data_IF_856010813985
#
_entry.id   IF_856010813985
#
_cell.length_a   1.000
_cell.length_b   1.000
_cell.length_c   1.000
_cell.angle_alpha   90.00
_cell.angle_beta   90.00
_cell.angle_gamma   90.00
#
_symmetry.space_group_name_H-M   'P 1'
#
loop_
_entity.id
_entity.type
_entity.pdbx_description
1 polymer ?
#
# COMPACT_ATOMS: atom_id res chain seq x y z
N UNK A 1 -23.58 -12.87 -44.90
CA UNK A 1 -23.54 -11.13 -44.41
C UNK A 1 -24.56 -10.72 -43.87
N UNK A 2 -24.57 -10.54 -42.22
CA UNK A 2 -23.90 -9.46 -41.55
C UNK A 2 -23.44 -10.22 -40.67
N UNK A 3 -22.71 -8.78 -40.60
CA UNK A 3 -21.32 -8.52 -39.66
C UNK A 3 -21.98 -8.56 -37.96
N UNK A 4 -21.22 -9.22 -37.43
CA UNK A 4 -21.23 -9.51 -35.78
C UNK A 4 -20.04 -7.94 -35.12
N UNK A 5 -21.11 -6.79 -34.82
CA UNK A 5 -20.31 -5.97 -34.02
C UNK A 5 -19.60 -6.92 -32.51
N UNK A 6 -18.69 -6.60 -32.09
CA UNK A 6 -18.11 -7.39 -30.83
C UNK A 6 -18.49 -6.02 -29.79
N UNK A 7 -18.96 -6.29 -29.03
CA UNK A 7 -19.06 -5.04 -27.81
C UNK A 7 -18.27 -5.34 -27.14
N UNK A 8 -17.29 -4.50 -27.44
CA UNK A 8 -15.97 -3.89 -26.15
C UNK A 8 -16.58 -2.92 -25.33
N UNK A 9 -17.30 -3.69 -24.10
CA UNK A 9 -17.65 -2.56 -23.30
C UNK A 9 -16.52 -2.07 -22.86
N UNK A 10 -15.95 -1.32 -22.81
CA UNK A 10 -15.09 -0.31 -22.19
C UNK A 10 -15.34 -0.40 -20.94
N UNK A 11 -15.18 -0.80 -19.58
CA UNK A 11 -15.49 -0.83 -18.95
C UNK A 11 -14.63 0.36 -18.18
N UNK A 12 -14.91 1.84 -18.23
CA UNK A 12 -14.26 2.77 -18.05
C UNK A 12 -15.21 4.04 -17.64
N UNK A 13 -16.26 3.38 -16.30
CA UNK A 13 -16.85 4.78 -16.06
C UNK A 13 -17.02 4.46 -14.66
N UNK A 14 -16.27 3.74 -13.66
CA UNK A 14 -16.20 3.72 -11.89
C UNK A 14 -15.63 4.64 -11.36
N UNK A 15 -15.04 5.73 -11.79
CA UNK A 15 -14.23 6.03 -11.33
C UNK A 15 -14.81 8.01 -10.86
N UNK A 16 -16.63 7.71 -10.57
CA UNK A 16 -17.21 9.31 -10.10
C UNK A 16 -16.53 9.10 -8.73
N UNK A 17 -15.80 10.24 -8.36
CA UNK A 17 -14.46 10.45 -7.46
C UNK A 17 -15.62 11.22 -6.21
N UNK A 18 -16.97 11.90 -6.60
CA UNK A 18 -17.97 12.60 -6.17
C UNK A 18 -19.14 12.87 -5.30
N UNK A 19 -19.42 11.75 -5.18
CA UNK A 19 -20.94 11.43 -5.00
C UNK A 19 -21.25 9.75 -4.67
N UNK A 20 -20.90 9.72 -3.45
CA UNK A 20 -21.05 8.47 -3.05
C UNK A 20 -21.94 9.16 -1.33
N UNK A 21 -23.38 8.79 -1.30
CA UNK A 21 -24.19 9.45 -0.35
C UNK A 21 -24.03 8.64 0.89
N UNK A 22 -22.76 8.08 1.07
CA UNK A 22 -21.73 7.28 1.98
C UNK A 22 -20.80 6.91 1.73
N UNK A 23 -19.64 8.06 2.00
CA UNK A 23 -18.38 7.68 1.81
C UNK A 23 -18.18 6.35 3.06
N UNK A 24 -17.93 5.09 2.25
CA UNK A 24 -17.15 3.96 3.20
C UNK A 24 -16.10 4.11 3.96
N UNK A 25 -15.08 4.82 3.17
CA UNK A 25 -13.83 5.16 3.67
C UNK A 25 -13.96 5.75 4.96
N UNK A 26 -14.76 6.76 5.25
CA UNK A 26 -14.85 7.71 6.48
C UNK A 26 -15.14 6.86 7.30
N UNK A 27 -16.48 6.21 7.18
CA UNK A 27 -17.08 5.06 8.20
C UNK A 27 -16.03 4.65 8.75
N UNK A 28 -15.03 3.54 7.42
CA UNK A 28 -14.35 2.67 8.42
C UNK A 28 -13.41 3.29 8.70
N UNK A 29 -12.46 4.70 8.94
CA UNK A 29 -11.81 5.24 9.66
C UNK A 29 -12.56 5.40 11.14
N UNK A 30 -13.50 6.14 10.74
CA UNK A 30 -14.04 6.37 12.28
C UNK A 30 -14.18 5.75 13.06
N UNK A 31 -14.66 4.59 12.19
CA UNK A 31 -15.11 3.20 13.47
C UNK A 31 -13.41 2.56 13.95
N UNK A 32 -12.28 2.33 13.10
CA UNK A 32 -11.18 2.06 13.62
C UNK A 32 -11.12 2.96 14.76
N UNK A 33 -10.77 4.35 14.37
CA UNK A 33 -10.37 5.04 15.49
C UNK A 33 -11.40 5.50 16.87
N UNK A 34 -12.73 4.89 16.70
CA UNK A 34 -13.92 5.21 17.29
C UNK A 34 -14.10 6.56 17.77
N UNK A 35 -13.71 7.40 16.79
CA UNK A 35 -14.11 9.31 16.56
C UNK A 35 -14.08 9.61 15.44
N UNK A 36 -15.08 10.35 15.42
CA UNK A 36 -15.52 10.89 14.37
C UNK A 36 -14.72 12.02 13.70
N UNK A 37 -14.58 12.00 12.50
CA UNK A 37 -13.31 12.84 12.21
C UNK A 37 -13.86 14.63 11.86
N UNK A 38 -12.71 15.60 11.96
CA UNK A 38 -12.97 16.88 11.97
C UNK A 38 -13.16 17.07 9.98
N UNK A 39 -14.42 17.31 10.11
CA UNK A 39 -14.54 17.96 8.63
C UNK A 39 -14.84 19.64 8.26
N UNK A 40 -14.36 20.11 9.47
CA UNK A 40 -14.56 21.51 9.02
C UNK A 40 -13.05 22.29 8.67
N UNK A 41 -12.88 22.70 7.69
CA UNK A 41 -11.47 23.43 6.78
C UNK A 41 -10.80 24.16 8.27
N UNK A 42 -11.64 24.91 9.05
CA UNK A 42 -10.92 25.99 10.14
C UNK A 42 -10.79 25.67 10.68
N UNK A 43 -10.78 24.04 11.49
CA UNK A 43 -10.97 23.33 12.79
C UNK A 43 -9.70 22.35 12.65
N UNK A 44 -9.63 22.07 10.93
CA UNK A 44 -8.23 21.08 10.46
C UNK A 44 -7.20 22.07 10.56
N UNK A 45 -7.36 23.62 10.44
CA UNK A 45 -5.98 24.05 10.21
C UNK A 45 -5.40 24.35 11.56
N UNK A 46 -5.92 24.26 12.92
CA UNK A 46 -5.66 24.18 13.74
C UNK A 46 -4.15 22.83 14.34
N UNK A 47 -3.99 21.96 13.26
CA UNK A 47 -3.11 21.08 12.97
C UNK A 47 -2.32 21.22 11.53
N UNK A 48 -1.68 22.23 11.32
CA UNK A 48 -0.85 22.18 10.54
C UNK A 48 0.28 21.33 9.96
N UNK A 49 0.87 21.09 10.93
CA UNK A 49 1.64 20.19 11.19
C UNK A 49 1.95 19.08 12.35
N UNK A 50 2.42 18.11 11.70
CA UNK A 50 2.19 16.56 12.24
C UNK A 50 3.32 15.58 12.16
N UNK A 51 4.00 15.57 13.77
CA UNK A 51 4.81 14.93 14.01
C UNK A 51 4.27 13.54 14.14
N UNK A 52 5.25 11.99 13.61
CA UNK A 52 4.74 10.73 14.37
C UNK A 52 6.16 10.61 15.01
N UNK A 53 6.25 9.85 16.32
CA UNK A 53 7.28 9.88 16.95
C UNK A 53 6.97 8.33 17.85
N UNK A 54 7.87 6.83 17.64
CA UNK A 54 8.40 6.86 17.09
C UNK A 54 8.62 7.25 15.36
N UNK A 55 9.24 7.91 14.13
CA UNK A 55 9.46 8.16 13.46
C UNK A 55 9.37 6.06 12.13
N UNK A 56 8.67 6.04 11.81
CA UNK A 56 8.34 4.83 10.88
C UNK A 56 10.34 4.36 10.31
N UNK A 57 10.56 3.36 10.51
CA UNK A 57 11.99 2.91 9.84
C UNK A 57 11.51 2.91 8.32
N UNK A 58 12.82 3.54 7.85
CA UNK A 58 13.27 3.35 6.31
C UNK A 58 13.49 1.86 6.19
N UNK A 59 12.95 1.18 4.91
CA UNK A 59 13.67 0.29 4.05
C UNK A 59 13.01 0.08 2.57
N UNK A 60 14.14 -0.72 1.91
CA UNK A 60 13.41 -1.22 0.46
C UNK A 60 12.10 -1.89 0.98
N UNK A 61 11.23 -2.48 -0.19
CA UNK A 61 10.25 -2.73 -0.87
C UNK A 61 10.39 -4.42 -1.61
N UNK A 62 11.52 -4.62 -1.57
CA UNK A 62 11.97 -6.07 -2.18
C UNK A 62 11.85 -6.40 -3.14
N UNK A 63 11.89 -5.41 -4.23
CA UNK A 63 11.26 -6.02 -5.54
C UNK A 63 11.60 -7.32 -6.44
N UNK A 64 10.48 -7.59 -6.68
CA UNK A 64 10.60 -8.70 -7.46
C UNK A 64 11.96 -9.33 -8.63
N UNK A 65 11.66 -7.96 -9.14
CA UNK A 65 13.05 -8.57 -10.58
C UNK A 65 14.26 -8.69 -10.07
N UNK A 66 14.52 -7.38 -8.83
CA UNK A 66 15.56 -8.67 -8.04
C UNK A 66 16.07 -9.92 -7.28
N UNK A 67 14.79 -10.74 -7.34
CA UNK A 67 14.66 -11.68 -6.70
C UNK A 67 14.34 -11.66 -4.94
N UNK A 68 13.37 -10.80 -4.75
CA UNK A 68 13.18 -10.09 -3.48
C UNK A 68 14.00 -9.97 -2.16
N UNK A 69 13.79 -10.82 -1.20
CA UNK A 69 15.07 -10.91 -0.40
C UNK A 69 16.11 -12.00 -0.39
N UNK A 70 16.13 -12.68 -1.75
CA UNK A 70 17.48 -13.50 -2.20
C UNK A 70 18.57 -12.09 -2.66
N UNK A 71 17.98 -11.24 -3.05
CA UNK A 71 18.87 -9.63 -3.56
C UNK A 71 20.13 -9.80 -2.71
N UNK A 72 21.37 -9.34 -3.04
CA UNK A 72 22.88 -9.47 -2.20
C UNK A 72 22.73 -7.85 -1.69
N UNK A 73 21.77 -7.14 -0.76
CA UNK A 73 21.93 -6.02 -0.91
C UNK A 73 23.22 -5.38 0.11
N UNK A 74 23.86 -6.01 0.29
CA UNK A 74 25.24 -5.63 1.09
C UNK A 74 26.45 -6.62 -0.09
N UNK A 75 27.42 -5.67 -0.69
CA UNK A 75 28.12 -6.40 -1.61
C UNK A 75 29.14 -7.15 -0.02
N UNK A 76 29.47 -8.57 -0.97
CA UNK A 76 30.56 -9.62 -0.31
C UNK A 76 29.37 -10.22 0.90
N UNK A 77 28.34 -10.00 1.31
CA UNK A 77 27.37 -10.37 2.52
C UNK A 77 26.22 -11.59 1.60
N UNK A 78 26.08 -12.42 2.35
CA UNK A 78 24.88 -13.59 1.92
C UNK A 78 23.66 -12.86 1.77
N UNK A 79 22.33 -13.51 1.26
CA UNK A 79 21.28 -12.31 0.34
C UNK A 79 20.23 -12.39 2.47
N UNK A 80 19.18 -11.73 2.49
CA UNK A 80 18.87 -12.16 3.94
C UNK A 80 18.29 -13.19 4.14
N UNK A 81 17.91 -14.15 3.21
CA UNK A 81 17.16 -15.33 2.49
C UNK A 81 18.12 -16.72 3.07
N UNK A 82 19.38 -16.32 2.60
CA UNK A 82 20.59 -17.33 2.87
C UNK A 82 21.22 -17.20 4.60
N UNK A 83 21.08 -15.62 4.71
CA UNK A 83 21.15 -16.02 6.21
C UNK A 83 20.48 -16.60 7.40
N UNK A 84 19.40 -16.61 6.92
CA UNK A 84 18.00 -17.26 8.04
C UNK A 84 18.18 -18.60 7.43
N UNK A 85 18.16 -19.40 6.38
CA UNK A 85 18.88 -20.44 6.14
C UNK A 85 19.75 -21.34 6.75
N UNK A 86 20.95 -20.61 6.71
CA UNK A 86 22.48 -20.96 7.61
C UNK A 86 21.83 -20.90 9.29
N UNK A 87 21.09 -20.22 9.52
CA UNK A 87 20.98 -19.23 11.14
C UNK A 87 20.10 -20.69 11.58
N UNK A 88 18.77 -21.54 10.54
CA UNK A 88 18.39 -22.38 11.31
C UNK A 88 18.28 -23.71 10.71
N UNK A 89 19.62 -23.99 9.98
CA UNK A 89 20.12 -25.41 9.52
C UNK A 89 18.80 -25.52 7.99
N UNK A 90 18.53 -24.76 7.83
CA UNK A 90 18.02 -25.48 6.24
C UNK A 90 18.95 -25.03 5.08
N UNK A 91 18.40 -26.12 4.04
CA UNK A 91 19.05 -25.60 2.62
C UNK A 91 18.92 -24.31 2.34
N UNK A 92 19.96 -24.33 1.39
CA UNK A 92 19.84 -22.88 0.98
C UNK A 92 20.48 -23.24 -0.54
N UNK A 93 19.61 -24.05 -1.07
CA UNK A 93 19.71 -24.23 -2.12
C UNK A 93 18.12 -25.00 -3.01
#
# INVERSE_FOLDING_TARGET
MPELLGNHSADSDDRRLEELPTNWDIQKIEQHFNTPLIRNWNELKQYEQVEQNPSPWTSSYWPTYQDSINARWRRGQPSPAEKYARAYGLDVK
#
